data_IF_754867298696
#
_entry.id   IF_754867298696
#
_cell.length_a   1.000
_cell.length_b   1.000
_cell.length_c   1.000
_cell.angle_alpha   90.00
_cell.angle_beta   90.00
_cell.angle_gamma   90.00
#
_symmetry.space_group_name_H-M   'P 1'
#
loop_
_entity.id
_entity.type
_entity.pdbx_description
1 polymer ?
#
# COMPACT_ATOMS: atom_id res chain seq x y z
N UNK A 1 -2.58 14.79 -14.55
CA UNK A 1 -2.02 12.96 -13.54
C UNK A 1 -1.84 12.92 -12.39
N UNK A 2 -2.46 12.56 -11.28
CA UNK A 2 -1.65 12.99 -10.01
C UNK A 2 -0.58 11.10 -9.91
N UNK A 3 0.07 11.23 -9.56
CA UNK A 3 1.01 10.13 -9.31
C UNK A 3 0.43 9.62 -7.97
N UNK A 4 0.18 8.23 -7.70
CA UNK A 4 0.20 7.82 -6.26
C UNK A 4 0.98 6.73 -6.50
N UNK A 5 1.54 5.88 -5.67
CA UNK A 5 2.28 5.02 -5.04
C UNK A 5 1.59 4.35 -3.92
N UNK A 6 1.74 2.76 -4.39
CA UNK A 6 0.99 1.73 -3.57
C UNK A 6 2.37 1.20 -2.86
N UNK A 7 2.47 1.64 -1.38
CA UNK A 7 4.05 1.07 -0.59
C UNK A 7 3.63 0.42 0.54
N UNK A 8 3.55 -0.19 1.91
CA UNK A 8 3.27 -0.38 2.93
C UNK A 8 4.84 0.25 3.51
N UNK A 9 4.05 0.60 5.05
CA UNK A 9 5.35 1.50 5.73
C UNK A 9 4.27 1.19 6.85
N UNK A 10 5.18 0.90 8.23
CA UNK A 10 4.90 1.24 9.29
C UNK A 10 4.07 1.64 9.82
N UNK A 11 2.83 1.57 10.38
CA UNK A 11 1.99 2.18 11.27
C UNK A 11 1.38 3.17 10.40
N UNK A 12 1.44 3.25 9.09
CA UNK A 12 1.12 4.68 8.19
C UNK A 12 -0.05 3.80 7.12
N UNK A 13 -0.95 4.56 6.06
CA UNK A 13 -1.58 4.34 5.51
C UNK A 13 -0.78 3.82 4.03
N UNK A 14 -1.36 2.71 3.47
CA UNK A 14 -0.79 1.79 2.08
C UNK A 14 -0.22 2.55 0.91
N UNK A 15 -0.99 4.60 1.06
CA UNK A 15 -1.07 5.06 -0.33
C UNK A 15 0.24 6.19 -0.11
N UNK A 16 0.75 6.88 -1.05
CA UNK A 16 1.60 7.96 -0.93
C UNK A 16 1.30 9.00 -2.37
N UNK A 17 1.24 9.97 -1.77
CA UNK A 17 1.32 10.54 -3.06
C UNK A 17 3.09 10.85 -3.77
N UNK A 18 3.50 10.72 -5.21
CA UNK A 18 4.40 10.64 -5.82
C UNK A 18 4.22 11.82 -6.82
N UNK A 19 4.04 13.28 -6.42
CA UNK A 19 4.47 14.17 -7.28
C UNK A 19 5.85 14.78 -6.69
N UNK A 20 6.24 15.55 -7.68
CA UNK A 20 7.45 16.12 -7.84
C UNK A 20 7.20 17.61 -6.75
N UNK A 21 5.63 17.98 -6.45
CA UNK A 21 5.78 18.82 -5.42
C UNK A 21 5.14 18.65 -4.01
N UNK A 22 4.90 17.67 -3.95
CA UNK A 22 4.30 16.81 -2.21
C UNK A 22 4.54 15.33 -2.64
N UNK A 23 5.23 15.37 -0.68
CA UNK A 23 4.91 13.77 -0.44
C UNK A 23 4.55 13.76 0.45
N UNK A 24 2.95 12.46 0.44
CA UNK A 24 2.15 12.63 2.14
C UNK A 24 1.84 11.03 1.88
N UNK A 25 1.15 11.05 2.98
CA UNK A 25 0.74 9.80 2.88
C UNK A 25 -1.04 10.17 2.98
N UNK A 26 -1.49 9.07 2.09
CA UNK A 26 -3.17 9.31 1.85
C UNK A 26 -4.07 8.39 2.43
N UNK A 27 -5.04 9.00 3.29
CA UNK A 27 -5.90 8.06 3.98
C UNK A 27 -6.64 7.58 2.58
N UNK A 28 -6.94 6.11 2.32
CA UNK A 28 -7.90 5.59 1.40
C UNK A 28 -9.14 6.31 1.26
N UNK A 29 -9.66 6.66 2.62
CA UNK A 29 -11.09 7.26 2.85
C UNK A 29 -11.34 8.48 1.92
N UNK A 30 -10.22 9.25 1.66
CA UNK A 30 -10.33 10.56 0.83
C UNK A 30 -10.19 10.37 -0.46
N UNK A 31 -9.97 8.74 -1.31
CA UNK A 31 -10.02 8.67 -2.73
C UNK A 31 -11.81 8.26 -3.16
N UNK A 32 -12.24 8.73 -4.07
CA UNK A 32 -13.33 8.36 -5.08
C UNK A 32 -13.15 6.59 -5.22
N UNK A 33 -13.00 5.47 -4.46
CA UNK A 33 -12.64 3.88 -4.47
C UNK A 33 -13.72 3.15 -3.39
N UNK A 34 -13.97 1.99 -4.03
CA UNK A 34 -15.24 1.49 -3.49
C UNK A 34 -14.73 1.23 -1.59
N UNK A 35 -15.53 1.01 -1.15
CA UNK A 35 -15.45 0.71 0.26
C UNK A 35 -14.73 -0.97 0.70
N UNK A 36 -14.86 -1.77 -0.78
CA UNK A 36 -14.41 -3.06 -0.39
C UNK A 36 -12.86 -2.95 -0.65
N UNK A 37 -12.27 -2.18 -2.01
CA UNK A 37 -10.82 -1.88 -2.19
C UNK A 37 -9.91 -1.04 -0.63
N UNK A 38 -11.23 -0.20 -0.23
CA UNK A 38 -10.53 0.34 1.13
C UNK A 38 -10.04 -0.54 1.79
N UNK A 39 -11.23 -1.13 2.29
CA UNK A 39 -11.02 -2.46 3.60
C UNK A 39 -9.61 -3.20 3.10
N UNK A 40 -9.30 -3.90 1.96
CA UNK A 40 -8.30 -4.66 1.15
C UNK A 40 -7.16 -3.67 1.81
N UNK A 41 -6.95 -2.68 1.08
CA UNK A 41 -5.72 -1.84 1.12
C UNK A 41 -5.20 -1.75 2.53
N UNK A 42 -6.49 -1.40 3.53
CA UNK A 42 -6.11 -1.57 5.44
C UNK A 42 -5.66 -2.88 5.70
N UNK A 43 -6.41 -4.26 5.32
CA UNK A 43 -5.78 -5.45 5.75
C UNK A 43 -4.56 -6.01 5.01
N UNK A 44 -4.53 -5.07 3.89
CA UNK A 44 -2.77 -5.68 3.06
C UNK A 44 -1.51 -4.88 4.28
N UNK A 45 -1.72 -3.57 4.25
CA UNK A 45 -0.73 -2.40 5.42
C UNK A 45 -0.77 -3.17 7.01
N UNK A 46 -2.03 -3.61 7.31
CA UNK A 46 -1.92 -4.30 8.96
C UNK A 46 -1.10 -5.87 8.71
N UNK A 47 -1.46 -6.21 7.61
CA UNK A 47 0.00 -7.62 7.62
C UNK A 47 1.20 -7.21 7.24
N UNK A 48 2.02 -6.24 6.73
CA UNK A 48 3.24 -5.49 6.86
C UNK A 48 2.87 -5.08 8.35
N UNK A 49 2.30 -4.42 9.02
CA UNK A 49 2.21 -3.89 10.09
C UNK A 49 2.73 -5.40 11.38
N UNK A 50 1.88 -6.24 11.03
CA UNK A 50 2.16 -7.24 11.66
C UNK A 50 3.63 -8.23 12.15
N UNK A 51 4.31 -7.75 10.99
CA UNK A 51 5.99 -8.13 10.45
C UNK A 51 6.80 -7.15 11.55
N UNK A 52 6.45 -5.92 12.51
CA UNK A 52 6.93 -5.10 13.15
C UNK A 52 7.24 -5.84 13.94
N UNK A 53 8.72 -6.36 14.83
CA UNK A 53 9.28 -6.34 15.76
C UNK A 53 9.79 -5.55 16.79
N UNK A 54 8.59 -4.80 17.98
CA UNK A 54 8.61 -3.76 18.82
C UNK A 54 10.34 -4.15 19.66
N UNK A 55 10.25 -5.02 19.93
CA UNK A 55 11.10 -5.44 20.93
C UNK A 55 12.93 -5.86 20.10
N UNK A 56 12.86 -5.68 18.67
CA UNK A 56 14.20 -5.62 17.58
C UNK A 56 13.72 -5.28 16.14
N UNK A 57 13.48 -4.21 16.13
CA UNK A 57 13.33 -3.53 14.95
C UNK A 57 13.77 -4.36 13.61
N UNK A 58 15.41 -4.76 13.98
CA UNK A 58 16.33 -4.83 12.93
C UNK A 58 16.07 -6.31 12.25
N UNK A 59 15.34 -6.97 12.74
CA UNK A 59 14.24 -8.56 12.87
C UNK A 59 13.10 -8.51 12.85
N UNK A 60 12.57 -7.02 12.00
CA UNK A 60 11.06 -7.06 11.57
C UNK A 60 10.54 -7.68 9.84
N UNK A 61 10.01 -7.57 9.07
CA UNK A 61 9.95 -8.15 8.05
C UNK A 61 8.89 -9.90 7.94
N UNK A 62 8.82 -10.50 7.27
CA UNK A 62 8.33 -11.59 6.95
C UNK A 62 8.83 -12.61 7.60
N UNK A 63 8.68 -13.92 8.46
CA UNK A 63 9.40 -14.81 8.19
C UNK A 63 9.79 -15.67 7.70
N UNK A 64 9.28 -15.59 6.38
CA UNK A 64 9.62 -16.61 5.53
C UNK A 64 9.72 -15.68 3.68
N UNK A 65 10.37 -16.58 2.72
CA UNK A 65 10.36 -15.76 1.96
C UNK A 65 8.93 -15.96 0.87
N UNK A 66 8.49 -17.03 1.39
CA UNK A 66 6.75 -17.54 0.78
C UNK A 66 5.80 -16.15 0.93
N UNK A 67 5.69 -16.14 2.57
CA UNK A 67 4.67 -14.86 3.02
C UNK A 67 5.30 -13.97 2.64
N UNK A 68 6.58 -13.14 2.26
CA UNK A 68 6.99 -12.07 1.47
C UNK A 68 6.19 -12.21 -0.08
N UNK A 69 6.39 -13.05 -0.48
CA UNK A 69 6.05 -13.21 -2.06
C UNK A 69 4.35 -13.14 -2.28
N UNK A 70 3.51 -13.85 -1.04
CA UNK A 70 2.15 -13.91 -1.19
C UNK A 70 1.94 -12.34 -0.76
N UNK A 71 2.64 -11.40 -0.27
CA UNK A 71 2.19 -10.14 0.22
C UNK A 71 2.21 -9.49 -1.00
N UNK A 72 3.74 -9.42 -1.59
CA UNK A 72 4.37 -8.72 -3.05
C UNK A 72 2.67 -8.79 -4.59
N UNK A 73 2.40 -10.15 -4.16
CA UNK A 73 0.90 -10.53 -5.20
C UNK A 73 -0.20 -9.68 -4.86
N UNK A 74 -0.74 -9.95 -3.48
CA UNK A 74 -1.52 -8.82 -3.08
C UNK A 74 -1.28 -7.46 -3.35
N UNK A 75 -0.28 -6.97 -3.49
CA UNK A 75 0.38 -5.76 -3.68
C UNK A 75 0.39 -5.14 -5.03
N UNK A 76 0.38 -6.01 -5.86
CA UNK A 76 -0.06 -6.21 -7.28
C UNK A 76 -0.81 -6.06 -7.44
N UNK A 77 -1.74 -7.32 -7.10
CA UNK A 77 -3.33 -6.75 -7.57
C UNK A 77 -4.03 -5.62 -6.85
N UNK A 78 -3.76 -5.23 -5.78
CA UNK A 78 -4.41 -3.96 -5.56
C UNK A 78 -3.91 -2.87 -5.97
N UNK A 79 -2.46 -2.47 -7.01
CA UNK A 79 -2.26 -1.53 -7.88
C UNK A 79 -3.27 -1.83 -8.83
N UNK A 80 -3.51 -2.71 -9.50
CA UNK A 80 -4.53 -2.87 -10.57
C UNK A 80 -6.02 -2.89 -10.20
N UNK A 81 -6.29 -2.92 -9.08
CA UNK A 81 -7.53 -2.68 -8.75
C UNK A 81 -7.45 -0.59 -8.36
N UNK A 82 -6.94 -0.52 -8.34
CA UNK A 82 -6.42 0.95 -7.54
C UNK A 82 -6.49 1.87 -9.36
N UNK A 83 -5.80 1.59 -10.12
CA UNK A 83 -5.67 1.98 -11.19
C UNK A 83 -6.95 1.94 -12.29
N UNK A 84 -7.96 0.59 -12.12
CA UNK A 84 -8.96 0.83 -12.99
C UNK A 84 -10.19 1.25 -11.93
N UNK A 85 -10.05 1.70 -10.81
CA UNK A 85 -11.28 2.59 -10.07
C UNK A 85 -10.99 3.98 -10.17
N UNK A 86 -9.39 4.12 -9.93
CA UNK A 86 -8.73 5.47 -10.27
C UNK A 86 -8.92 6.35 -11.47
N UNK A 87 -8.60 5.50 -12.51
CA UNK A 87 -9.11 6.01 -14.12
C UNK A 87 -7.61 6.31 -14.41
N UNK A 88 -8.25 7.55 -15.81
CA UNK A 88 -6.39 7.89 -16.43
C UNK A 88 -6.41 8.99 -15.20
N UNK A 89 -7.22 9.97 -14.53
CA UNK A 89 -6.70 11.03 -13.99
C UNK A 89 -5.36 10.65 -13.01
N UNK A 90 -5.39 9.12 -12.37
CA UNK A 90 -4.32 8.46 -11.85
C UNK A 90 -3.20 7.73 -12.47
N UNK A 91 -1.97 8.35 -11.60
CA UNK A 91 -1.54 7.18 -12.17
C UNK A 91 -0.89 5.75 -11.01
N UNK A 92 -0.76 4.81 -11.05
CA UNK A 92 -0.68 4.04 -10.06
C UNK A 92 0.67 3.17 -10.26
N UNK A 93 1.91 3.61 -9.47
CA UNK A 93 2.41 2.67 -9.05
C UNK A 93 2.71 1.97 -7.98
N UNK A 94 2.97 0.89 -7.97
CA UNK A 94 3.72 -0.34 -6.79
C UNK A 94 4.90 -0.23 -6.57
N UNK A 95 5.61 -0.47 -5.39
CA UNK A 95 6.48 -0.68 -4.57
C UNK A 95 6.68 -0.87 -3.28
N UNK A 96 7.52 -2.34 -3.43
CA UNK A 96 7.92 -3.71 -2.50
C UNK A 96 8.99 -2.69 -1.67
#
# INVERSE_FOLDING_TARGET
MKKIKLMADYQCYPLWLNSNDAVGNINPNTLPISNVLKNELNSWSDKYDETLNLDDPLTSGFATPEEEMIFNEMGQSLKEKLQAELGDDYEVTYQQ
#
